data_IF_797060753247
#
_entry.id   IF_797060753247
#
_cell.length_a   1.000
_cell.length_b   1.000
_cell.length_c   1.000
_cell.angle_alpha   90.00
_cell.angle_beta   90.00
_cell.angle_gamma   90.00
#
_symmetry.space_group_name_H-M   'P 1'
#
loop_
_entity.id
_entity.type
_entity.pdbx_description
1 polymer ?
#
# COMPACT_ATOMS: atom_id res chain seq x y z
N UNK A 1 37.95 -73.62 -19.18
CA UNK A 1 38.12 -71.61 -19.53
C UNK A 1 36.40 -71.46 -20.06
N UNK A 2 35.64 -70.33 -19.29
CA UNK A 2 35.76 -69.53 -18.40
C UNK A 2 34.33 -69.27 -17.91
N UNK A 3 34.45 -68.97 -16.50
CA UNK A 3 32.79 -68.95 -16.04
C UNK A 3 32.73 -67.22 -16.11
N UNK A 4 31.79 -66.68 -16.64
CA UNK A 4 30.98 -65.54 -16.44
C UNK A 4 30.00 -65.28 -15.53
N UNK A 5 30.37 -64.41 -14.67
CA UNK A 5 30.46 -63.59 -13.41
C UNK A 5 29.45 -62.69 -13.95
N UNK A 6 27.78 -62.53 -14.61
CA UNK A 6 27.09 -61.49 -14.81
C UNK A 6 26.54 -60.64 -13.22
N UNK A 7 27.05 -59.81 -12.85
CA UNK A 7 27.04 -58.76 -11.69
C UNK A 7 25.87 -57.61 -12.40
N UNK A 8 24.54 -57.57 -12.00
CA UNK A 8 23.63 -56.95 -12.76
C UNK A 8 23.41 -56.04 -11.39
N UNK A 9 24.36 -54.38 -11.71
CA UNK A 9 24.10 -53.70 -10.86
C UNK A 9 22.94 -52.69 -10.36
N UNK A 10 22.41 -52.54 -9.32
CA UNK A 10 21.07 -51.87 -8.60
C UNK A 10 21.55 -50.35 -9.34
N UNK A 11 21.00 -49.84 -10.61
CA UNK A 11 21.13 -48.48 -10.13
C UNK A 11 19.68 -47.43 -9.18
N UNK A 12 20.60 -47.40 -8.48
CA UNK A 12 19.93 -46.36 -8.00
C UNK A 12 19.37 -44.88 -8.31
N UNK A 13 18.55 -44.30 -9.27
CA UNK A 13 17.77 -43.16 -9.30
C UNK A 13 17.74 -41.57 -8.11
N UNK A 14 18.60 -41.29 -7.89
CA UNK A 14 18.47 -40.13 -6.77
C UNK A 14 18.12 -38.96 -7.49
N UNK A 15 16.67 -39.25 -7.28
CA UNK A 15 15.81 -38.18 -7.12
C UNK A 15 16.42 -36.97 -6.76
N UNK A 16 16.87 -36.03 -7.51
CA UNK A 16 17.46 -34.95 -6.76
C UNK A 16 16.28 -34.21 -7.48
N UNK A 17 15.25 -33.42 -5.61
CA UNK A 17 14.40 -32.40 -6.25
C UNK A 17 15.35 -30.89 -5.67
N UNK A 18 15.30 -30.63 -6.78
CA UNK A 18 15.80 -28.79 -6.90
C UNK A 18 14.70 -28.24 -6.02
N UNK A 19 14.49 -28.16 -5.02
CA UNK A 19 14.27 -27.11 -4.45
C UNK A 19 13.99 -25.41 -4.74
N UNK A 20 14.15 -24.98 -5.85
CA UNK A 20 14.22 -23.60 -6.02
C UNK A 20 13.56 -23.04 -5.05
N UNK A 21 14.44 -22.58 -4.04
CA UNK A 21 13.64 -21.68 -3.14
C UNK A 21 13.58 -20.41 -4.08
N UNK A 22 12.97 -19.87 -5.12
CA UNK A 22 12.86 -18.41 -5.66
C UNK A 22 12.93 -17.68 -4.03
N UNK A 23 14.15 -17.00 -4.17
CA UNK A 23 14.38 -15.66 -3.23
C UNK A 23 13.33 -14.71 -3.56
N UNK A 24 12.00 -14.26 -3.42
CA UNK A 24 11.28 -13.46 -3.54
C UNK A 24 12.31 -11.92 -3.11
N UNK A 25 13.15 -11.71 -4.40
CA UNK A 25 13.60 -10.06 -4.13
C UNK A 25 13.43 -9.54 -3.35
N UNK A 26 13.54 -8.92 -2.86
CA UNK A 26 12.61 -7.51 -1.70
C UNK A 26 12.81 -6.69 -2.37
N UNK A 27 11.61 -6.43 -3.15
CA UNK A 27 11.07 -5.04 -3.90
C UNK A 27 11.90 -4.05 -3.25
N UNK A 28 12.65 -3.09 -3.85
CA UNK A 28 12.74 -1.96 -2.63
C UNK A 28 11.82 -0.77 -2.04
N UNK A 29 10.87 -0.69 -0.93
CA UNK A 29 10.18 0.00 -1.02
C UNK A 29 10.06 1.78 -1.78
N UNK A 30 8.92 2.27 -1.87
CA UNK A 30 9.02 3.63 -2.58
C UNK A 30 9.35 4.28 -0.87
N UNK A 31 9.59 5.71 -1.02
CA UNK A 31 9.62 6.35 0.07
C UNK A 31 8.76 7.80 0.23
N UNK A 32 8.35 7.89 1.16
CA UNK A 32 7.62 9.06 1.34
C UNK A 32 9.42 10.11 1.12
N UNK A 33 8.66 11.28 0.33
CA UNK A 33 9.41 12.62 0.28
C UNK A 33 9.23 13.68 1.29
N UNK A 34 8.40 13.92 1.71
CA UNK A 34 7.42 14.44 2.58
C UNK A 34 6.76 14.13 3.69
N UNK A 35 6.88 15.29 4.77
CA UNK A 35 6.26 14.22 5.89
C UNK A 35 4.73 14.19 6.08
N UNK A 36 4.07 13.23 6.46
CA UNK A 36 2.55 13.52 6.73
C UNK A 36 2.03 15.03 7.32
N UNK A 37 2.18 15.54 7.88
CA UNK A 37 1.96 16.55 8.18
C UNK A 37 2.43 17.61 7.42
N UNK A 38 2.71 17.92 6.65
CA UNK A 38 3.62 18.72 5.50
C UNK A 38 2.53 17.88 4.10
N UNK A 39 1.66 17.07 3.68
CA UNK A 39 1.22 16.77 2.90
C UNK A 39 -0.26 16.85 3.68
N UNK A 40 -0.87 17.04 4.77
CA UNK A 40 -1.88 17.14 5.23
C UNK A 40 -2.01 18.64 4.96
N UNK A 41 -1.09 19.53 5.16
CA UNK A 41 -0.94 21.03 5.32
C UNK A 41 -1.35 21.23 3.75
N UNK A 42 -0.72 20.78 2.74
CA UNK A 42 -0.98 21.11 1.25
C UNK A 42 -2.44 20.62 0.94
N UNK A 43 -3.07 19.62 1.02
CA UNK A 43 -4.61 18.93 1.11
C UNK A 43 -5.35 20.19 2.07
N UNK A 44 -5.29 20.24 3.12
CA UNK A 44 -5.90 21.42 3.80
C UNK A 44 -5.77 23.25 3.33
N UNK A 45 -4.44 23.19 2.28
CA UNK A 45 -4.74 24.52 1.45
C UNK A 45 -5.50 24.47 0.30
N UNK A 46 -5.34 23.73 -0.37
CA UNK A 46 -6.39 22.68 -1.73
C UNK A 46 -7.04 22.87 -1.37
N UNK A 47 -7.91 22.65 -0.22
CA UNK A 47 -9.42 22.61 0.42
C UNK A 47 -9.86 24.03 0.22
N UNK A 48 -9.28 24.77 0.88
CA UNK A 48 -9.37 25.96 1.87
C UNK A 48 -10.26 25.70 3.07
N UNK A 49 -9.27 24.68 3.65
CA UNK A 49 -9.73 24.55 4.80
C UNK A 49 -8.69 24.91 6.19
N UNK A 50 -9.21 25.17 7.24
CA UNK A 50 -8.35 26.06 7.87
C UNK A 50 -7.33 24.63 8.76
N UNK A 51 -6.14 24.66 9.16
CA UNK A 51 -5.87 23.38 10.34
C UNK A 51 -6.69 23.71 11.73
N UNK A 52 -6.33 22.58 12.33
CA UNK A 52 -6.94 22.12 13.13
C UNK A 52 -6.68 21.45 14.50
N UNK A 53 -5.75 22.10 15.78
CA UNK A 53 -5.41 21.64 16.31
C UNK A 53 -5.49 20.29 17.17
N UNK A 54 -6.73 20.27 17.05
CA UNK A 54 -8.12 19.01 18.31
C UNK A 54 -8.24 17.66 17.49
N UNK A 55 -7.68 17.73 16.22
CA UNK A 55 -8.25 16.83 15.32
C UNK A 55 -7.06 16.00 15.34
N UNK A 56 -6.67 15.00 15.57
CA UNK A 56 -6.05 13.91 15.39
C UNK A 56 -5.18 13.51 14.30
N UNK A 57 -3.72 13.67 14.16
CA UNK A 57 -3.63 13.31 12.82
C UNK A 57 -3.84 11.65 12.53
N UNK A 58 -4.26 10.67 11.22
CA UNK A 58 -4.26 9.21 11.08
C UNK A 58 -2.38 8.59 11.69
N UNK A 59 -2.52 7.31 12.09
CA UNK A 59 -1.68 7.20 12.24
C UNK A 59 -1.33 5.93 10.36
N UNK A 60 -0.11 6.43 10.01
CA UNK A 60 0.19 6.25 8.93
C UNK A 60 0.89 4.83 8.75
N UNK A 61 0.85 3.57 7.83
CA UNK A 61 0.95 2.13 7.85
C UNK A 61 1.71 2.50 6.64
N UNK A 62 2.79 1.26 6.30
CA UNK A 62 3.50 0.99 4.99
C UNK A 62 2.98 -0.48 4.83
N UNK A 63 2.96 -0.72 3.74
CA UNK A 63 3.00 -1.98 3.34
C UNK A 63 4.23 -3.21 3.78
N UNK A 64 5.73 -2.69 3.61
CA UNK A 64 6.56 -2.96 3.69
C UNK A 64 6.74 -3.67 5.19
N UNK A 65 5.63 -3.22 6.00
CA UNK A 65 6.27 -2.77 7.46
C UNK A 65 4.91 -3.15 8.16
N UNK A 66 3.69 -3.53 7.72
CA UNK A 66 2.56 -3.94 7.92
C UNK A 66 1.68 -5.25 7.41
N UNK A 67 1.26 -6.12 8.54
CA UNK A 67 1.11 -7.17 7.77
C UNK A 67 -0.52 -7.14 7.33
N UNK A 68 -0.39 -8.06 6.31
CA UNK A 68 -1.73 -8.13 5.46
C UNK A 68 -3.13 -8.41 6.32
N UNK A 69 -3.05 -9.17 7.17
CA UNK A 69 -4.02 -9.74 8.23
C UNK A 69 -4.24 -8.02 8.83
N UNK A 70 -3.41 -6.99 9.24
CA UNK A 70 -3.88 -5.63 10.21
C UNK A 70 -4.45 -5.06 9.20
N UNK A 71 -4.14 -5.12 7.83
CA UNK A 71 -4.65 -3.88 6.81
C UNK A 71 -6.12 -4.19 6.94
N UNK A 72 -6.67 -6.03 6.65
CA UNK A 72 -7.65 -6.90 6.36
C UNK A 72 -8.80 -6.45 7.53
N UNK A 73 -7.96 -6.37 8.79
CA UNK A 73 -8.82 -5.82 10.15
C UNK A 73 -9.22 -4.82 9.90
N UNK A 74 -8.66 -4.33 9.95
CA UNK A 74 -8.92 -2.56 9.42
C UNK A 74 -10.29 -2.25 9.05
N UNK A 75 -9.82 -2.65 7.48
CA UNK A 75 -10.75 -2.10 6.53
C UNK A 75 -12.07 -3.08 5.84
N UNK A 76 -12.08 -4.14 6.64
CA UNK A 76 -13.46 -4.90 6.43
C UNK A 76 -14.84 -4.74 6.82
N UNK A 77 -14.82 -4.36 7.76
CA UNK A 77 -15.98 -3.79 8.23
C UNK A 77 -16.61 -2.40 7.37
N UNK A 78 -15.41 -1.47 6.69
CA UNK A 78 -15.75 -0.75 6.45
C UNK A 78 -16.16 -0.66 4.83
N UNK A 79 -15.86 -1.84 4.14
CA UNK A 79 -15.83 -2.21 2.94
C UNK A 79 -16.87 -3.36 2.66
N UNK A 80 -17.17 -3.88 3.57
CA UNK A 80 -18.11 -5.28 3.79
C UNK A 80 -17.41 -6.30 2.82
N UNK A 81 -16.34 -6.36 2.77
CA UNK A 81 -15.61 -7.34 2.26
C UNK A 81 -14.06 -7.31 2.89
N UNK A 82 -13.06 -8.29 2.25
CA UNK A 82 -11.91 -8.78 3.14
C UNK A 82 -11.35 -8.51 2.05
N UNK A 83 -9.78 -7.57 1.74
CA UNK A 83 -9.39 -7.69 0.41
C UNK A 83 -8.17 -8.66 0.53
N UNK A 84 -8.06 -9.69 -0.50
CA UNK A 84 -6.95 -10.42 -1.03
C UNK A 84 -5.50 -9.58 -0.98
N UNK A 85 -5.23 -8.16 -1.40
CA UNK A 85 -4.16 -7.48 -1.27
C UNK A 85 -4.01 -6.32 -0.61
N UNK A 86 -2.86 -6.00 -0.55
CA UNK A 86 -2.14 -4.58 0.57
C UNK A 86 -3.09 -3.68 -0.61
N UNK A 87 -3.69 -2.70 -0.26
CA UNK A 87 -3.90 -1.20 -0.94
C UNK A 87 -3.81 -0.14 -0.43
N UNK A 88 -3.68 0.87 -0.93
CA UNK A 88 -3.92 2.71 0.04
C UNK A 88 -5.49 2.23 0.27
N UNK A 89 -5.77 3.19 1.76
CA UNK A 89 -6.67 2.96 2.06
C UNK A 89 -7.14 3.92 3.60
N UNK A 90 -7.71 4.60 3.64
CA UNK A 90 -8.22 5.27 4.93
C UNK A 90 -9.61 4.34 5.63
N UNK A 91 -8.88 4.00 7.06
CA UNK A 91 -9.71 3.48 7.91
C UNK A 91 -10.08 4.20 8.59
N UNK A 92 -11.66 4.50 8.52
CA UNK A 92 -12.09 5.63 9.32
C UNK A 92 -12.09 5.39 11.06
N UNK A 93 -12.79 4.30 11.41
CA UNK A 93 -13.14 3.81 12.66
C UNK A 93 -11.68 3.89 14.02
N UNK A 94 -10.60 3.41 12.78
CA UNK A 94 -8.99 3.31 13.84
C UNK A 94 -8.25 4.69 13.73
N UNK A 95 -9.04 5.85 12.60
CA UNK A 95 -8.05 6.24 12.43
C UNK A 95 -6.66 6.39 11.95
N UNK A 96 -6.49 5.47 10.68
CA UNK A 96 -5.44 4.73 10.06
C UNK A 96 -5.55 4.94 8.33
N UNK A 97 -4.35 5.46 7.79
CA UNK A 97 -3.70 5.15 6.87
C UNK A 97 -2.91 4.22 6.38
N UNK A 98 -3.32 3.07 5.40
CA UNK A 98 -2.28 2.34 5.28
C UNK A 98 -2.38 2.98 3.60
N UNK A 99 -0.94 2.63 3.32
CA UNK A 99 -0.11 3.05 2.22
C UNK A 99 0.75 1.76 1.35
N UNK A 100 0.25 1.89 -0.03
CA UNK A 100 1.54 0.63 -0.36
C UNK A 100 2.11 0.93 -0.54
N UNK A 101 3.54 0.77 -0.77
CA UNK A 101 4.86 0.87 -0.41
C UNK A 101 5.83 0.67 -1.98
N UNK A 102 5.19 -0.44 -2.57
CA UNK A 102 5.71 -0.79 -3.36
C UNK A 102 6.66 0.00 -4.50
N UNK A 103 7.96 0.02 -5.14
CA UNK A 103 8.21 0.83 -5.69
C UNK A 103 7.61 0.77 -7.67
N UNK A 104 8.24 -0.28 -7.45
CA UNK A 104 7.42 -0.62 -8.86
C UNK A 104 6.24 -0.27 -9.52
N UNK A 105 5.59 0.07 -8.64
CA UNK A 105 3.96 0.46 -8.51
C UNK A 105 4.11 1.68 -8.56
N UNK A 106 4.48 2.54 -7.90
CA UNK A 106 4.82 3.74 -8.43
C UNK A 106 5.65 4.28 -9.80
N UNK A 107 6.47 3.73 -10.33
CA UNK A 107 7.60 4.01 -11.68
C UNK A 107 6.61 3.49 -12.76
N UNK A 108 6.02 2.13 -13.03
CA UNK A 108 4.79 2.05 -13.98
C UNK A 108 3.54 2.91 -13.98
N UNK A 109 3.10 3.20 -12.84
CA UNK A 109 2.12 4.34 -12.80
C UNK A 109 2.15 5.24 -12.67
N UNK A 110 3.55 6.24 -13.06
CA UNK A 110 3.97 7.76 -13.08
C UNK A 110 3.49 8.72 -11.93
N UNK A 111 3.19 7.57 -10.55
CA UNK A 111 2.85 8.39 -9.47
C UNK A 111 3.74 8.56 -8.71
N UNK A 112 3.79 9.20 -7.55
CA UNK A 112 4.73 9.22 -6.64
C UNK A 112 4.07 8.62 -5.21
N UNK A 113 4.77 8.27 -4.06
CA UNK A 113 4.05 8.04 -2.64
C UNK A 113 3.02 8.85 -2.08
N UNK A 114 3.36 9.91 -2.05
CA UNK A 114 2.85 11.20 -1.74
C UNK A 114 1.20 11.28 -2.24
N UNK A 115 1.71 11.30 -3.41
CA UNK A 115 0.10 11.62 -3.98
C UNK A 115 -0.45 10.69 -3.58
N UNK A 116 -0.56 9.13 -3.56
CA UNK A 116 -1.15 8.60 -2.80
C UNK A 116 -1.82 8.62 -0.88
N UNK A 117 -0.44 9.06 -0.23
CA UNK A 117 -0.80 9.74 0.91
C UNK A 117 -1.55 10.97 0.75
N UNK A 118 -1.31 11.77 -0.41
CA UNK A 118 -2.79 12.99 -0.25
C UNK A 118 -4.03 12.58 -0.69
N UNK A 119 -4.23 11.59 -1.64
CA UNK A 119 -5.22 10.87 -1.67
C UNK A 119 -6.12 10.60 -0.32
N UNK A 120 -5.34 9.87 0.29
CA UNK A 120 -5.60 9.20 1.50
C UNK A 120 -6.34 9.99 2.90
N UNK A 121 -5.55 10.95 2.49
CA UNK A 121 -5.95 12.29 3.68
C UNK A 121 -6.72 13.08 3.11
N UNK A 122 -7.24 13.03 2.15
CA UNK A 122 -8.33 13.55 1.35
C UNK A 122 -9.42 13.40 2.22
N UNK A 123 -9.38 12.12 2.38
CA UNK A 123 -10.39 11.11 2.68
C UNK A 123 -10.81 11.47 4.09
N UNK A 124 -9.79 11.65 5.04
CA UNK A 124 -9.23 11.81 6.48
C UNK A 124 -10.17 13.94 6.76
N UNK A 125 -9.63 13.99 5.79
CA UNK A 125 -10.25 15.69 6.04
C UNK A 125 -11.35 15.44 5.75
N UNK A 126 -11.87 14.95 4.55
CA UNK A 126 -13.74 15.16 4.26
C UNK A 126 -14.45 14.59 5.87
N UNK A 127 -13.38 13.32 6.08
CA UNK A 127 -14.27 12.76 7.18
C UNK A 127 -14.12 13.50 8.81
N UNK A 128 -12.69 13.91 9.27
CA UNK A 128 -12.99 14.60 10.54
C UNK A 128 -12.84 15.87 10.83
N UNK A 129 -12.44 16.81 9.43
CA UNK A 129 -12.88 18.63 9.16
C UNK A 129 -14.28 18.62 9.01
N UNK A 130 -14.88 17.78 8.10
CA UNK A 130 -16.51 18.19 7.21
C UNK A 130 -17.54 16.91 7.55
N UNK A 131 -16.80 16.29 8.31
CA UNK A 131 -18.37 15.10 9.16
C UNK A 131 -19.05 14.47 7.28
N UNK A 132 -17.95 14.28 6.29
CA UNK A 132 -18.95 13.86 5.68
C UNK A 132 -19.19 11.83 5.59
N UNK A 133 -19.86 11.45 5.03
CA UNK A 133 -19.91 10.10 4.95
C UNK A 133 -19.11 9.56 3.86
N UNK A 134 -18.13 8.88 3.57
CA UNK A 134 -17.54 8.05 2.55
C UNK A 134 -18.10 6.95 1.67
N UNK A 135 -19.67 6.67 2.02
CA UNK A 135 -20.71 6.03 1.02
C UNK A 135 -20.66 7.21 -0.15
N UNK A 136 -20.58 8.03 -0.25
CA UNK A 136 -21.07 9.21 -1.15
C UNK A 136 -19.83 9.30 -2.41
N UNK A 137 -20.16 8.94 -3.44
CA UNK A 137 -18.98 8.24 -5.07
C UNK A 137 -18.40 9.47 -5.01
N UNK A 138 -18.86 10.75 -5.02
CA UNK A 138 -18.44 12.09 -5.14
C UNK A 138 -17.29 12.57 -4.32
N UNK A 139 -17.28 11.79 -3.14
CA UNK A 139 -15.60 12.14 -1.99
C UNK A 139 -14.68 11.67 -2.97
N UNK A 140 -14.53 10.50 -3.44
CA UNK A 140 -13.62 9.59 -4.20
C UNK A 140 -13.02 10.38 -5.84
N UNK A 141 -13.99 11.17 -6.41
CA UNK A 141 -13.81 12.41 -7.51
C UNK A 141 -12.75 13.38 -6.95
N UNK A 142 -13.34 13.95 -5.63
CA UNK A 142 -12.79 15.21 -5.13
C UNK A 142 -11.08 14.49 -4.73
N UNK A 143 -10.97 13.21 -3.85
CA UNK A 143 -9.80 12.64 -3.37
C UNK A 143 -9.06 12.44 -4.89
N UNK A 144 -9.32 11.99 -5.97
CA UNK A 144 -8.69 12.16 -6.76
C UNK A 144 -8.41 13.43 -7.63
N UNK A 145 -9.05 14.10 -7.50
CA UNK A 145 -8.51 15.74 -7.83
C UNK A 145 -7.23 16.66 -6.79
N UNK A 146 -7.34 16.80 -5.74
CA UNK A 146 -6.22 16.19 -5.21
C UNK A 146 -4.89 15.51 -5.51
N UNK A 147 -5.35 14.50 -4.99
CA UNK A 147 -3.87 13.57 -5.70
C UNK A 147 -3.49 14.12 -7.14
N UNK A 148 -4.11 14.36 -8.16
CA UNK A 148 -3.47 14.62 -9.21
C UNK A 148 -3.33 16.24 -9.13
N UNK A 149 -3.42 17.01 -8.44
CA UNK A 149 -2.99 18.39 -8.13
C UNK A 149 -1.25 18.16 -7.57
N UNK A 150 -1.57 17.32 -6.36
CA UNK A 150 -0.97 17.37 -5.29
C UNK A 150 0.39 16.53 -6.42
N UNK A 151 0.30 15.58 -7.45
CA UNK A 151 1.32 14.59 -7.92
C UNK A 151 1.99 16.05 -8.82
N UNK A 152 1.39 16.80 -9.43
CA UNK A 152 2.19 17.80 -10.26
C UNK A 152 2.66 18.59 -9.93
N UNK A 153 2.27 19.06 -8.58
CA UNK A 153 3.06 20.28 -8.25
C UNK A 153 4.33 20.13 -7.24
N UNK A 154 4.44 19.22 -6.86
CA UNK A 154 5.01 17.89 -5.56
C UNK A 154 6.20 16.97 -5.95
N UNK A 155 5.27 15.78 -7.00
CA UNK A 155 5.98 14.73 -7.15
C UNK A 155 7.08 15.04 -8.54
N UNK A 156 8.58 14.57 -8.54
CA UNK A 156 9.19 14.52 -9.73
C UNK A 156 9.47 13.34 -9.96
N UNK A 157 9.16 13.42 -11.43
CA UNK A 157 9.50 11.79 -12.51
C UNK A 157 10.56 12.27 -13.47
#
# INVERSE_FOLDING_TARGET
MKRLKSVIGLFIVMSLTQASLAATERVKPALLQYTPEFILQQVLIKKNISFRDDVAMPAIYLESKTSLQQFQNAIESQWNFRPAVFTNAYAVKNNEIYILDEAKYYDESKRCMDDSLAHELTHYVQVKYKNYDLNDESLEWDAIEVQTWFRDNFCKF
#
